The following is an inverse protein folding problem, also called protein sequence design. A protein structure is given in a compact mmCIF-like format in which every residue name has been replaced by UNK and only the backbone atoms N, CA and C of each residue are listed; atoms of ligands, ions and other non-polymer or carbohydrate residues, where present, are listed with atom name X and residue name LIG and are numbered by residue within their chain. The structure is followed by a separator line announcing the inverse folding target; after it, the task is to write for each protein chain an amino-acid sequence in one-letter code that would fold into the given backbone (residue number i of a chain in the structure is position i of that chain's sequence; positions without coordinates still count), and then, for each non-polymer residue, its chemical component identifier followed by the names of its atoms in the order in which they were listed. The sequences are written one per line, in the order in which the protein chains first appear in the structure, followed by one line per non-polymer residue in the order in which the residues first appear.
data_IF_248584681197
#
_entry.id   IF_248584681197
#
_cell.length_a   1.000
_cell.length_b   1.000
_cell.length_c   1.000
_cell.angle_alpha   90.00
_cell.angle_beta   90.00
_cell.angle_gamma   90.00
#
_symmetry.space_group_name_H-M   'P 1'
#
loop_
_entity.id
_entity.type
_entity.pdbx_description
1 polymer ?
#
# COMPACT_ATOMS: atom_id res chain seq x y z
N UNK A 1 18.05 -5.96 11.93
CA UNK A 1 16.86 -7.06 12.09
C UNK A 1 16.27 -6.58 10.49
N UNK A 2 16.27 -7.47 9.69
CA UNK A 2 14.92 -7.54 8.33
C UNK A 2 13.57 -6.97 8.66
N UNK A 3 13.64 -5.72 8.22
CA UNK A 3 12.05 -5.21 8.19
C UNK A 3 11.15 -5.91 7.60
N UNK A 4 10.29 -5.70 7.65
CA UNK A 4 9.01 -6.87 6.49
C UNK A 4 7.81 -6.18 7.32
N UNK A 5 6.50 -6.51 5.73
CA UNK A 5 5.34 -5.86 6.13
C UNK A 5 4.19 -6.53 5.38
N UNK A 6 3.57 -6.97 6.24
CA UNK A 6 2.52 -7.68 5.32
C UNK A 6 1.52 -6.68 5.10
N UNK A 7 0.69 -6.87 3.51
CA UNK A 7 0.01 -6.34 2.68
C UNK A 7 -1.14 -7.73 2.33
N UNK A 8 -2.34 -7.12 2.26
CA UNK A 8 -3.30 -7.88 2.28
C UNK A 8 -4.19 -7.65 0.75
N UNK A 9 -4.85 -7.99 0.04
CA UNK A 9 -5.45 -8.00 -1.26
C UNK A 9 -3.97 -7.84 -2.37
N UNK A 10 -3.37 -8.29 -2.21
CA UNK A 10 -2.00 -8.60 -3.51
C UNK A 10 -1.90 -9.85 -3.94
N UNK A 11 -2.19 -9.47 -5.58
CA UNK A 11 -1.89 -10.77 -6.69
C UNK A 11 -1.54 -11.82 -6.48
N UNK A 12 -0.46 -11.27 -5.86
CA UNK A 12 0.68 -12.52 -5.35
C UNK A 12 0.33 -13.79 -3.82
N UNK A 13 -0.35 -12.80 -3.49
CA UNK A 13 -0.72 -12.66 -1.83
C UNK A 13 -1.65 -14.51 -1.78
N UNK A 14 -1.36 -15.38 -0.61
CA UNK A 14 -2.53 -16.46 -0.35
C UNK A 14 -3.72 -16.07 -0.37
N UNK A 15 -4.52 -16.82 -1.59
CA UNK A 15 -6.18 -16.89 -1.52
C UNK A 15 -6.59 -17.28 -0.42
N UNK A 16 -6.35 -18.07 0.49
CA UNK A 16 -7.13 -18.92 1.36
C UNK A 16 -6.28 -17.75 2.72
N UNK A 17 -6.11 -16.76 2.54
CA UNK A 17 -5.66 -15.73 3.81
C UNK A 17 -5.85 -14.36 3.02
N UNK A 18 -7.21 -13.80 2.95
CA UNK A 18 -7.46 -12.90 2.04
C UNK A 18 -6.23 -12.20 1.28
N UNK A 19 -5.48 -12.92 0.17
CA UNK A 19 -4.30 -12.66 -0.26
C UNK A 19 -2.96 -11.65 0.17
N UNK A 20 -3.03 -12.30 1.63
CA UNK A 20 -1.84 -11.76 2.39
C UNK A 20 -0.03 -12.12 1.85
N UNK A 21 0.49 -11.31 1.94
CA UNK A 21 1.83 -11.43 1.04
C UNK A 21 2.94 -10.81 2.26
N UNK A 22 3.76 -11.09 2.80
CA UNK A 22 4.85 -10.60 3.37
C UNK A 22 5.98 -10.07 2.52
N UNK A 23 6.30 -8.60 2.15
CA UNK A 23 7.47 -7.99 1.85
C UNK A 23 8.25 -6.88 2.30
N UNK A 24 9.94 -7.12 1.40
CA UNK A 24 10.51 -6.50 2.57
C UNK A 24 10.53 -5.20 2.37
N UNK A 25 10.02 -4.67 1.00
CA UNK A 25 9.62 -3.35 1.02
C UNK A 25 8.33 -3.30 -0.02
N UNK A 26 7.30 -2.32 0.23
CA UNK A 26 6.11 -2.69 -1.12
C UNK A 26 6.53 -1.33 -1.43
N UNK A 27 6.00 -0.52 -2.65
CA UNK A 27 6.03 0.88 -2.87
C UNK A 27 4.48 1.16 -3.75
N UNK A 28 3.79 1.36 -3.49
CA UNK A 28 2.92 2.07 -4.46
C UNK A 28 2.41 3.81 -4.18
N UNK A 29 1.37 4.42 -5.56
CA UNK A 29 1.40 5.71 -5.06
C UNK A 29 0.22 6.34 -5.01
N UNK A 30 0.41 7.53 -3.71
CA UNK A 30 -0.80 8.22 -3.76
C UNK A 30 -1.00 9.70 -3.87
N UNK A 31 -1.88 9.97 -4.81
CA UNK A 31 -2.33 11.26 -5.68
C UNK A 31 -3.62 12.04 -5.27
N UNK A 32 -3.11 12.98 -4.83
CA UNK A 32 -4.31 13.81 -4.25
C UNK A 32 -4.96 14.69 -5.57
N UNK A 33 -6.01 14.04 -5.47
CA UNK A 33 -7.45 14.50 -6.90
C UNK A 33 -8.22 14.68 -6.17
N UNK A 34 -8.41 16.75 -6.23
CA UNK A 34 -9.78 17.39 -5.81
C UNK A 34 -10.38 16.65 -4.54
N UNK A 35 -9.38 17.31 -3.36
CA UNK A 35 -9.21 16.62 -1.72
C UNK A 35 -9.74 15.35 -1.88
N UNK A 36 -9.88 14.37 -2.56
CA UNK A 36 -9.08 12.85 -2.51
C UNK A 36 -8.26 12.23 -2.72
N UNK A 37 -7.96 11.43 -2.25
CA UNK A 37 -6.67 10.43 -2.26
C UNK A 37 -6.91 9.07 -3.00
N UNK A 38 -5.93 9.09 -3.86
CA UNK A 38 -6.36 7.94 -4.71
C UNK A 38 -4.81 7.33 -4.70
N UNK A 39 -5.16 5.77 -4.69
CA UNK A 39 -3.56 4.72 -4.51
C UNK A 39 -3.76 3.83 -5.49
N UNK A 40 -2.42 3.96 -6.07
CA UNK A 40 -1.83 3.12 -7.53
C UNK A 40 -0.97 2.13 -6.99
N UNK A 41 -1.68 0.73 -7.01
CA UNK A 41 -0.50 -0.15 -6.06
C UNK A 41 -0.89 -1.35 -7.33
N UNK A 42 0.06 -1.22 -8.33
CA UNK A 42 0.25 -2.07 -9.49
C UNK A 42 0.36 -3.76 -9.13
N UNK A 43 0.01 -4.22 -8.24
CA UNK A 43 0.27 -5.49 -7.03
C UNK A 43 -1.05 -5.68 -6.63
N UNK A 44 -2.10 -5.22 -6.47
CA UNK A 44 -3.18 -5.09 -5.73
C UNK A 44 -4.06 -5.61 -6.47
N UNK A 45 -5.29 -6.63 -5.84
CA UNK A 45 -6.44 -6.71 -6.43
C UNK A 45 -7.50 -6.05 -6.12
N UNK A 46 -7.17 -4.50 -5.59
CA UNK A 46 -8.53 -3.72 -5.31
C UNK A 46 -8.37 -3.20 -6.38
N UNK A 47 -9.56 -1.83 -6.86
CA UNK A 47 -9.45 -1.26 -7.85
C UNK A 47 -8.52 -0.20 -8.29
N UNK A 48 -8.35 -0.30 -9.76
CA UNK A 48 -7.19 1.01 -9.77
C UNK A 48 -7.96 1.92 -11.18
N UNK A 49 -7.22 3.18 -10.26
CA UNK A 49 -7.25 3.50 -8.61
C UNK A 49 -7.80 3.10 -7.39
N UNK A 50 -7.30 2.75 -6.55
CA UNK A 50 -8.09 2.48 -5.72
C UNK A 50 -8.83 3.67 -4.25
N UNK A 51 -9.45 4.03 -3.75
CA UNK A 51 -9.48 5.41 -2.79
C UNK A 51 -8.83 4.84 -1.58
N UNK A 52 -8.07 5.87 -1.51
CA UNK A 52 -7.08 5.49 0.19
C UNK A 52 -7.85 4.97 1.07
N UNK A 53 -9.18 5.28 1.51
CA UNK A 53 -9.60 5.07 2.52
C UNK A 53 -9.96 3.36 1.81
N UNK A 54 -10.25 2.85 1.10
CA UNK A 54 -10.65 1.74 0.71
C UNK A 54 -9.18 0.89 0.66
N UNK A 55 -8.29 0.99 0.51
CA UNK A 55 -6.99 0.36 0.25
C UNK A 55 -6.43 0.39 2.02
N UNK A 56 -6.50 1.48 2.84
CA UNK A 56 -6.14 1.43 3.89
C UNK A 56 -6.73 0.62 4.36
N UNK A 57 -8.04 0.18 4.33
CA UNK A 57 -9.34 -0.75 5.26
C UNK A 57 -8.81 -2.23 4.51
N UNK A 58 -8.52 -2.16 3.40
CA UNK A 58 -8.83 -3.82 3.12
C UNK A 58 -7.22 -4.14 2.68
N UNK A 59 -6.13 -3.43 2.33
CA UNK A 59 -4.56 -3.80 1.82
C UNK A 59 -4.02 -3.45 3.13
N UNK A 60 -3.76 -2.67 3.63
CA UNK A 60 -3.21 -2.02 4.54
C UNK A 60 -3.18 -2.96 5.98
N UNK A 61 -4.42 -2.86 6.09
CA UNK A 61 -5.71 -3.03 7.73
C UNK A 61 -4.94 -2.38 8.21
N UNK A 62 -5.73 -2.68 10.14
CA UNK A 62 -4.70 -2.33 10.83
C UNK A 62 -3.78 -3.27 11.28
N UNK A 63 -2.71 -2.97 12.04
CA UNK A 63 -1.86 -3.90 12.69
C UNK A 63 -2.27 -5.04 13.32
N UNK A 64 -3.53 -4.71 14.27
CA UNK A 64 -3.84 -5.43 15.20
C UNK A 64 -4.72 -6.91 14.30
N UNK A 65 -4.94 -6.84 13.02
CA UNK A 65 -5.26 -8.10 12.09
C UNK A 65 -3.90 -8.47 11.70
N UNK A 66 -2.48 -8.49 12.15
CA UNK A 66 -1.55 -8.94 11.72
C UNK A 66 -0.64 -9.64 12.73
N UNK A 67 0.08 -10.90 12.43
CA UNK A 67 1.22 -11.19 13.91
C UNK A 67 2.22 -10.22 14.09
N UNK A 68 2.56 -9.93 15.74
CA UNK A 68 3.12 -8.61 16.03
C UNK A 68 4.67 -8.63 14.99
N UNK A 69 5.39 -10.03 15.04
CA UNK A 69 6.28 -9.35 13.99
C UNK A 69 6.10 -9.37 12.49
N UNK A 70 4.79 -8.86 12.51
CA UNK A 70 4.99 -8.01 10.78
C UNK A 70 4.12 -6.84 10.88
N UNK A 71 3.90 -5.79 12.16
CA UNK A 71 3.10 -4.76 12.58
C UNK A 71 4.14 -4.31 11.64
N UNK A 72 3.19 -3.23 10.54
CA UNK A 72 4.31 -2.11 10.18
C UNK A 72 4.56 -1.31 11.21
N UNK A 73 5.65 -1.00 11.54
CA UNK A 73 5.65 0.17 12.72
C UNK A 73 6.36 1.59 11.49
N UNK A 74 6.50 1.39 10.40
CA UNK A 74 7.18 2.58 9.96
C UNK A 74 6.56 2.57 8.23
N UNK A 75 5.22 3.24 8.48
CA UNK A 75 4.61 3.64 7.04
C UNK A 75 4.97 4.81 6.67
N UNK A 76 6.26 5.12 5.83
CA UNK A 76 6.98 6.48 5.44
C UNK A 76 5.96 6.47 4.90
N UNK A 77 5.17 7.38 4.30
CA UNK A 77 4.59 8.09 3.38
C UNK A 77 5.38 9.03 2.25
N UNK A 78 5.86 8.32 0.80
CA UNK A 78 6.85 9.14 0.54
C UNK A 78 6.15 10.46 -0.26
N UNK A 79 5.86 11.39 0.26
CA UNK A 79 4.63 12.92 -0.08
C UNK A 79 5.70 13.28 -1.24
N UNK A 80 7.12 13.18 -1.72
CA UNK A 80 7.80 13.76 -2.07
C UNK A 80 8.42 13.21 -3.91
N UNK A 81 7.26 12.67 -4.62
CA UNK A 81 8.04 12.28 -5.75
C UNK A 81 7.56 12.82 -7.01
N UNK A 82 6.72 13.96 -7.07
CA UNK A 82 6.39 14.91 -7.87
C UNK A 82 6.47 16.16 -7.85
N UNK A 83 7.32 16.88 -7.24
CA UNK A 83 7.88 18.06 -7.37
C UNK A 83 8.69 18.51 -7.79
N UNK A 84 9.72 17.33 -8.62
CA UNK A 84 11.01 17.46 -8.47
C UNK A 84 10.98 16.97 -10.63
N UNK A 85 10.04 16.80 -11.12
CA UNK A 85 10.06 16.02 -12.36
C UNK A 85 9.63 17.02 -13.07
N UNK A 86 10.77 17.74 -14.07
CA UNK A 86 10.31 18.64 -14.30
C UNK A 86 9.67 18.15 -15.88
N UNK A 87 8.40 18.38 -16.14
CA UNK A 87 7.08 18.22 -17.16
C UNK A 87 8.11 18.81 -18.51
N UNK A 88 8.53 18.15 -19.20
CA UNK A 88 8.91 18.76 -20.57
C UNK A 88 8.15 18.10 -21.37
N UNK A 89 6.50 19.34 -22.08
CA UNK A 89 5.68 18.66 -22.86
C UNK A 89 6.50 18.36 -24.12
#
# INVERSE_FOLDING_TARGET
MNKSVGLFAQVKGDPQVDRLIVWDYHVFLIHELSSKYMVYDFDSVLPFPCSFTHYFTHGLRWNSCLPEKLHSEQMYYCTEFFADLPVSY
#
